data_IF_915542813819
#
_entry.id   IF_915542813819
#
_cell.length_a   1.000
_cell.length_b   1.000
_cell.length_c   1.000
_cell.angle_alpha   90.00
_cell.angle_beta   90.00
_cell.angle_gamma   90.00
#
_symmetry.space_group_name_H-M   'P 1'
#
loop_
_entity.id
_entity.type
_entity.pdbx_description
1 polymer ?
#
# COMPACT_ATOMS: atom_id res chain seq x y z
N UNK A 1 27.00 1.45 -14.85
CA UNK A 1 25.54 0.61 -14.95
C UNK A 1 26.30 0.23 -16.35
N UNK A 2 26.02 -1.29 -16.76
CA UNK A 2 26.03 -1.74 -18.12
C UNK A 2 24.82 -1.52 -18.85
N UNK A 3 24.63 -1.34 -19.69
CA UNK A 3 23.70 -0.70 -20.83
C UNK A 3 23.22 -1.63 -21.97
N UNK A 4 22.60 -2.76 -22.35
CA UNK A 4 22.56 -2.93 -23.61
C UNK A 4 21.62 -2.07 -24.30
N UNK A 5 21.13 -2.34 -25.96
CA UNK A 5 20.64 -2.15 -26.51
C UNK A 5 19.32 -3.46 -27.04
N UNK A 6 18.59 -2.16 -27.21
CA UNK A 6 16.95 -3.05 -27.54
C UNK A 6 16.26 -2.43 -28.56
N UNK A 7 15.83 -3.22 -29.43
CA UNK A 7 15.13 -2.73 -30.75
C UNK A 7 13.42 -2.89 -30.27
N UNK A 8 12.89 -1.54 -30.68
CA UNK A 8 11.16 -1.36 -30.03
C UNK A 8 10.78 -0.79 -31.42
N UNK A 9 9.58 -0.89 -31.67
CA UNK A 9 8.64 -0.22 -32.49
C UNK A 9 8.85 1.39 -32.32
N UNK A 10 8.69 2.71 -33.27
CA UNK A 10 8.61 3.59 -32.76
C UNK A 10 7.36 4.07 -32.42
N UNK A 11 6.17 3.26 -32.39
CA UNK A 11 4.90 3.43 -31.66
C UNK A 11 5.24 3.07 -30.05
N UNK A 12 5.48 2.16 -30.02
CA UNK A 12 6.02 1.86 -28.46
C UNK A 12 7.24 2.83 -27.90
N UNK A 13 8.01 3.33 -28.35
CA UNK A 13 8.92 4.23 -27.71
C UNK A 13 8.05 5.56 -27.64
N UNK A 14 7.21 5.87 -28.50
CA UNK A 14 6.14 7.04 -28.33
C UNK A 14 4.99 6.92 -27.10
N UNK A 15 4.84 5.45 -27.04
CA UNK A 15 3.69 5.14 -25.78
C UNK A 15 4.57 5.45 -24.31
N UNK A 16 5.84 5.04 -24.52
CA UNK A 16 6.66 5.32 -23.24
C UNK A 16 7.36 6.48 -23.12
N UNK A 17 7.18 7.51 -23.91
CA UNK A 17 7.32 8.72 -23.65
C UNK A 17 6.25 9.23 -23.25
N UNK A 18 4.88 9.05 -23.26
CA UNK A 18 4.03 9.29 -22.90
C UNK A 18 3.37 9.32 -21.19
N UNK A 19 4.38 7.82 -21.11
CA UNK A 19 4.55 7.32 -19.33
C UNK A 19 5.30 7.70 -18.44
N UNK A 20 6.01 8.77 -18.97
CA UNK A 20 6.92 9.79 -18.29
C UNK A 20 6.27 10.25 -17.15
N UNK A 21 6.96 10.13 -15.76
CA UNK A 21 6.33 11.24 -14.55
C UNK A 21 6.94 12.68 -15.03
N UNK A 22 7.65 12.63 -15.22
CA UNK A 22 8.81 13.91 -15.63
C UNK A 22 9.95 13.71 -16.74
N UNK A 23 9.83 14.58 -17.60
CA UNK A 23 10.84 15.07 -18.65
C UNK A 23 11.86 14.42 -19.04
N UNK A 24 12.49 14.63 -17.55
CA UNK A 24 14.03 13.96 -17.76
C UNK A 24 13.75 12.45 -17.30
N UNK A 25 12.89 11.59 -16.80
CA UNK A 25 12.92 10.63 -16.49
C UNK A 25 13.54 9.33 -18.29
N UNK A 26 14.49 8.68 -18.22
CA UNK A 26 14.79 7.69 -18.69
C UNK A 26 13.92 6.44 -18.97
N UNK A 27 14.16 6.33 -20.30
CA UNK A 27 13.33 5.38 -21.16
C UNK A 27 13.23 3.51 -19.85
N UNK A 28 14.82 3.25 -20.00
CA UNK A 28 14.88 2.42 -18.58
C UNK A 28 13.84 2.36 -17.56
N UNK A 29 14.16 3.52 -16.91
CA UNK A 29 13.25 4.00 -15.57
C UNK A 29 11.74 3.97 -15.77
N UNK A 30 11.43 4.42 -16.90
CA UNK A 30 9.59 4.07 -17.01
C UNK A 30 9.50 2.12 -17.54
N UNK A 31 10.64 1.51 -17.80
CA UNK A 31 10.49 0.21 -18.18
C UNK A 31 10.13 -0.39 -16.75
N UNK A 32 11.39 -0.52 -16.06
CA UNK A 32 11.76 -0.82 -14.57
C UNK A 32 10.79 -0.40 -13.90
N UNK A 33 9.95 0.59 -13.17
CA UNK A 33 8.88 0.97 -12.55
C UNK A 33 7.29 0.33 -13.72
N UNK A 34 7.22 -0.18 -14.96
CA UNK A 34 5.99 -0.76 -15.42
C UNK A 34 6.20 -2.14 -14.90
N UNK A 35 7.58 -2.57 -15.40
CA UNK A 35 7.90 -4.49 -14.45
C UNK A 35 7.41 -4.41 -13.00
N UNK A 36 8.30 -4.05 -12.15
CA UNK A 36 7.66 -3.63 -11.26
C UNK A 36 6.18 -3.56 -10.34
N UNK A 37 4.92 -2.61 -11.41
CA UNK A 37 4.22 -2.36 -11.34
C UNK A 37 3.35 -3.57 -11.48
N UNK A 38 4.14 -4.71 -12.66
CA UNK A 38 3.30 -5.57 -13.17
C UNK A 38 3.63 -7.10 -12.50
N UNK A 39 5.17 -7.35 -11.60
CA UNK A 39 5.43 -8.31 -10.61
C UNK A 39 5.26 -8.44 -9.42
N UNK A 40 4.29 -8.85 -8.61
CA UNK A 40 4.06 -8.97 -7.81
C UNK A 40 4.81 -9.77 -7.38
N UNK A 41 5.86 -9.34 -6.27
CA UNK A 41 6.92 -10.42 -5.71
C UNK A 41 6.48 -11.10 -4.70
N UNK A 42 5.29 -10.65 -3.77
CA UNK A 42 4.31 -10.91 -2.56
C UNK A 42 3.28 -11.80 -2.91
N UNK A 43 3.28 -11.97 -3.80
CA UNK A 43 1.37 -12.39 -3.88
C UNK A 43 0.86 -13.18 -3.05
N UNK A 44 -0.27 -12.37 -2.68
CA UNK A 44 -1.29 -12.99 -1.58
C UNK A 44 -1.61 -14.22 -1.57
N UNK A 45 -1.22 -15.39 -0.66
CA UNK A 45 -1.59 -16.80 -0.65
C UNK A 45 -3.44 -16.48 -0.93
N UNK A 46 -3.77 -17.84 -1.10
CA UNK A 46 -5.53 -17.86 -1.63
C UNK A 46 -6.24 -18.01 -0.47
N UNK A 47 -5.42 -18.74 0.79
CA UNK A 47 -5.78 -18.70 2.26
C UNK A 47 -6.16 -16.66 2.82
N UNK A 48 -5.09 -16.10 2.37
CA UNK A 48 -5.04 -14.66 2.86
C UNK A 48 -5.92 -14.00 1.63
N UNK A 49 -6.05 -14.02 0.57
CA UNK A 49 -7.30 -13.85 -0.34
C UNK A 49 -8.42 -14.02 0.68
N UNK A 50 -8.94 -15.12 0.88
CA UNK A 50 -10.07 -15.79 1.24
C UNK A 50 -10.53 -15.16 2.76
N UNK A 51 -9.61 -14.94 3.75
CA UNK A 51 -9.34 -14.23 4.91
C UNK A 51 -10.08 -12.84 5.22
N UNK A 52 -9.38 -12.33 3.53
CA UNK A 52 -9.82 -10.79 3.47
C UNK A 52 -10.88 -10.63 2.88
N UNK A 53 -11.61 -11.52 1.84
CA UNK A 53 -12.91 -11.61 2.10
C UNK A 53 -14.16 -11.96 2.52
N UNK A 54 -13.75 -12.57 3.27
CA UNK A 54 -14.43 -13.30 4.82
C UNK A 54 -14.77 -12.06 5.57
N UNK A 55 -13.37 -10.95 6.05
CA UNK A 55 -13.21 -9.98 6.92
C UNK A 55 -14.21 -8.87 6.24
N UNK A 56 -14.17 -8.53 4.92
CA UNK A 56 -14.79 -7.82 4.31
C UNK A 56 -16.24 -7.76 4.28
N UNK A 57 -17.01 -8.77 4.21
CA UNK A 57 -18.61 -9.27 4.20
C UNK A 57 -18.58 -9.35 6.10
N UNK A 58 -18.04 -10.15 6.95
CA UNK A 58 -18.44 -9.67 8.62
C UNK A 58 -18.36 -8.01 8.69
N UNK A 59 -17.65 -7.19 8.42
CA UNK A 59 -17.18 -6.00 8.67
C UNK A 59 -18.50 -4.92 7.86
N UNK A 60 -19.23 -5.53 6.41
CA UNK A 60 -20.64 -5.14 5.68
C UNK A 60 -21.58 -5.60 6.82
N UNK A 61 -21.20 -6.53 7.39
CA UNK A 61 -22.68 -7.05 8.29
C UNK A 61 -22.82 -7.17 9.84
N UNK A 62 -21.49 -5.90 10.29
CA UNK A 62 -21.83 -5.08 11.35
C UNK A 62 -20.89 -6.09 12.24
N UNK A 63 -20.42 -6.94 12.26
CA UNK A 63 -19.71 -8.17 12.53
C UNK A 63 -18.22 -7.55 12.68
N UNK A 64 -17.78 -6.53 13.92
CA UNK A 64 -16.41 -5.69 14.38
C UNK A 64 -16.60 -5.63 15.62
N UNK A 65 -15.38 -6.02 15.72
CA UNK A 65 -14.65 -4.84 17.47
C UNK A 65 -14.14 -3.79 17.04
N UNK A 66 -14.97 -2.88 17.86
CA UNK A 66 -13.89 -1.45 18.03
C UNK A 66 -12.67 -1.78 19.10
N UNK A 67 -11.85 -1.02 19.07
CA UNK A 67 -10.39 -0.52 19.62
C UNK A 67 -10.49 -0.45 21.01
N UNK A 68 -11.41 0.16 21.46
CA UNK A 68 -12.09 -0.26 23.36
C UNK A 68 -12.51 -1.31 22.81
N UNK A 69 -13.13 -2.07 22.57
CA UNK A 69 -13.65 -3.31 22.82
C UNK A 69 -12.85 -4.55 22.75
N UNK A 70 -11.67 -4.61 21.76
CA UNK A 70 -10.47 -5.19 21.99
C UNK A 70 -9.93 -5.10 23.05
N UNK A 71 -9.14 -3.83 23.56
CA UNK A 71 -8.67 -3.51 24.33
C UNK A 71 -8.80 -4.37 25.39
N UNK A 72 -10.27 -3.87 25.61
CA UNK A 72 -11.04 -4.47 27.14
C UNK A 72 -10.84 -5.89 27.06
N UNK A 73 -10.97 -6.78 25.71
CA UNK A 73 -10.63 -7.96 25.73
C UNK A 73 -9.76 -8.83 26.05
N UNK A 74 -8.68 -8.03 25.87
CA UNK A 74 -7.30 -8.54 26.01
C UNK A 74 -6.43 -7.96 27.33
N UNK A 75 -7.36 -7.25 27.96
CA UNK A 75 -6.67 -6.88 29.73
C UNK A 75 -6.20 -5.73 29.74
N UNK A 76 -6.19 -4.73 28.75
CA UNK A 76 -5.07 -3.62 28.77
C UNK A 76 -5.44 -2.39 28.11
N UNK A 77 -6.77 -2.16 28.69
CA UNK A 77 -7.60 -1.03 28.43
C UNK A 77 -6.96 0.12 29.56
N UNK A 78 -6.79 -0.22 30.42
CA UNK A 78 -6.33 1.15 31.42
C UNK A 78 -4.67 1.23 31.85
N UNK A 79 -3.78 0.10 30.43
CA UNK A 79 -2.73 0.50 30.24
C UNK A 79 -2.48 1.75 29.49
N UNK A 80 -3.00 1.37 28.10
CA UNK A 80 -3.11 2.64 27.30
C UNK A 80 -3.81 4.11 27.48
N UNK A 81 -4.68 4.21 28.87
CA UNK A 81 -4.78 5.35 28.75
C UNK A 81 -3.98 6.70 29.44
N UNK A 82 -2.57 6.16 29.63
CA UNK A 82 -0.83 6.80 30.15
C UNK A 82 -0.35 7.34 29.02
N UNK A 83 -0.78 6.90 27.82
CA UNK A 83 0.17 6.90 26.80
C UNK A 83 0.07 8.17 25.66
N UNK A 84 -1.58 8.26 25.58
CA UNK A 84 -2.20 9.36 24.63
C UNK A 84 -2.40 10.85 24.89
N UNK A 85 -1.66 10.83 26.21
CA UNK A 85 -1.75 12.51 26.81
C UNK A 85 -0.86 13.39 26.54
N UNK A 86 -0.19 12.91 24.81
CA UNK A 86 0.62 14.05 23.97
C UNK A 86 0.41 14.45 22.46
N UNK A 87 -1.53 14.99 22.77
CA UNK A 87 -2.31 16.10 21.50
C UNK A 87 -2.33 16.99 22.25
N UNK A 88 -2.95 16.95 23.50
CA UNK A 88 -3.91 17.78 23.89
C UNK A 88 -3.54 19.27 24.51
N UNK A 89 -2.08 19.19 24.24
CA UNK A 89 -1.61 20.87 25.05
C UNK A 89 -1.08 21.54 23.86
N UNK A 90 -1.78 21.63 22.33
CA UNK A 90 -0.97 22.24 21.89
C UNK A 90 -2.13 23.30 21.02
N UNK A 91 -3.06 23.37 21.52
CA UNK A 91 -4.02 23.88 20.38
C UNK A 91 -4.81 24.97 21.90
N UNK A 92 -4.46 25.59 22.76
CA UNK A 92 -4.41 26.63 23.36
C UNK A 92 -3.17 27.40 24.34
N UNK A 93 -2.53 28.19 23.20
CA UNK A 93 -1.68 29.18 23.40
C UNK A 93 -2.15 30.78 22.24
#
# INVERSE_FOLDING_TARGET
>A
MQSTSIRIRSDTRNSLSRLKKHPRESFDDVINRLIESTVDDEPLSEESLQAIEKSLKEYREGIYYTHEEILADLGVAEENDKEYDYKKKENDA
#
